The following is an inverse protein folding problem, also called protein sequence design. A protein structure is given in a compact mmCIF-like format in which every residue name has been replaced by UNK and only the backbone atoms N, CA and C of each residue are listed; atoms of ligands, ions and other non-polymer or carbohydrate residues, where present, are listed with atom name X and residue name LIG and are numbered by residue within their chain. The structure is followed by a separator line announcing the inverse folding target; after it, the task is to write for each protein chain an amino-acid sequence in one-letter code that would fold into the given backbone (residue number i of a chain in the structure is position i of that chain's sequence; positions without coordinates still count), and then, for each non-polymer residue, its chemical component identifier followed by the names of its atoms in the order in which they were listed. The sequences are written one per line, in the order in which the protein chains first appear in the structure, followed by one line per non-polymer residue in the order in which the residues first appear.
data_IF_912224009093
#
_entry.id   IF_912224009093
#
_cell.length_a   1.000
_cell.length_b   1.000
_cell.length_c   1.000
_cell.angle_alpha   90.00
_cell.angle_beta   90.00
_cell.angle_gamma   90.00
#
_symmetry.space_group_name_H-M   'P 1'
#
loop_
_entity.id
_entity.type
_entity.pdbx_description
1 polymer ?
#
# COMPACT_ATOMS: atom_id res chain seq x y z
N UNK A 1 48.24 8.46 16.70
CA UNK A 1 47.47 8.87 16.85
C UNK A 1 46.18 9.53 15.51
N UNK A 2 46.65 10.32 14.81
CA UNK A 2 45.93 10.69 13.79
C UNK A 2 45.13 10.04 12.87
N UNK A 3 45.54 9.02 11.91
CA UNK A 3 45.32 8.49 11.21
C UNK A 3 44.12 7.74 11.80
N UNK A 4 43.83 6.91 12.97
CA UNK A 4 43.03 5.95 13.49
C UNK A 4 41.81 6.78 14.07
N UNK A 5 41.71 8.15 14.33
CA UNK A 5 40.65 9.10 14.58
C UNK A 5 39.91 9.98 12.97
N UNK A 6 41.07 9.98 12.40
CA UNK A 6 40.35 10.39 11.05
C UNK A 6 39.42 9.27 10.46
N UNK A 7 40.34 7.93 10.41
CA UNK A 7 39.29 6.61 10.10
C UNK A 7 38.15 5.88 10.69
N UNK A 8 38.10 7.01 11.71
CA UNK A 8 37.07 6.60 12.97
C UNK A 8 36.02 7.54 12.13
N UNK A 9 36.44 8.35 12.34
CA UNK A 9 35.27 9.60 11.55
C UNK A 9 34.59 9.24 10.50
N UNK A 10 35.77 8.69 9.28
CA UNK A 10 35.06 8.27 8.09
C UNK A 10 33.76 7.33 8.61
N UNK A 11 34.09 6.29 8.63
CA UNK A 11 33.53 5.29 9.05
C UNK A 11 31.89 6.08 9.83
N UNK A 12 31.86 6.73 11.11
CA UNK A 12 31.10 7.21 11.35
C UNK A 12 30.36 8.11 10.27
N UNK A 13 30.88 8.82 9.60
CA UNK A 13 30.12 9.28 8.34
C UNK A 13 29.62 8.47 7.79
N UNK A 14 29.90 7.97 7.02
CA UNK A 14 29.82 6.70 6.38
C UNK A 14 28.35 5.89 6.72
N UNK A 15 28.41 5.59 7.74
CA UNK A 15 27.55 4.77 8.52
C UNK A 15 26.33 5.54 9.12
N UNK A 16 26.10 6.69 9.33
CA UNK A 16 25.06 8.24 9.33
C UNK A 16 24.81 9.08 8.31
N UNK A 17 24.36 8.03 7.22
CA UNK A 17 24.25 9.53 6.02
C UNK A 17 23.13 10.51 6.09
N UNK A 18 23.66 11.25 5.32
CA UNK A 18 22.19 12.48 5.03
C UNK A 18 21.37 12.04 4.15
N UNK A 19 19.70 11.79 5.21
CA UNK A 19 18.88 11.16 4.10
C UNK A 19 17.62 12.94 4.48
N UNK A 20 17.42 12.93 2.89
CA UNK A 20 16.36 14.12 3.12
C UNK A 20 14.97 13.53 2.61
N UNK A 21 14.14 14.13 3.69
CA UNK A 21 12.29 14.86 2.69
C UNK A 21 12.44 15.35 1.83
N UNK A 22 11.93 15.29 0.71
CA UNK A 22 11.63 15.91 -0.53
C UNK A 22 10.61 16.74 -0.80
N UNK A 23 10.36 17.95 -0.71
CA UNK A 23 9.25 18.67 -1.34
C UNK A 23 9.17 19.10 -2.38
N UNK A 24 7.93 19.38 -3.17
CA UNK A 24 8.13 20.04 -4.70
C UNK A 24 8.31 21.51 -4.22
N UNK A 25 8.56 22.18 -5.53
CA UNK A 25 8.82 23.79 -5.33
C UNK A 25 7.39 24.29 -5.89
N UNK A 26 6.97 25.75 -5.23
CA UNK A 26 5.39 25.70 -6.24
C UNK A 26 5.62 26.21 -7.61
N UNK A 27 5.14 25.82 -8.55
CA UNK A 27 5.16 25.65 -9.59
C UNK A 27 6.07 25.30 -10.71
N UNK A 28 6.71 24.30 -10.08
CA UNK A 28 7.79 23.82 -10.95
C UNK A 28 7.97 22.08 -10.94
N UNK A 29 8.54 21.18 -11.33
CA UNK A 29 8.57 19.85 -11.41
C UNK A 29 10.12 19.63 -10.60
N UNK A 30 10.72 20.36 -9.55
CA UNK A 30 11.56 20.18 -8.95
C UNK A 30 11.50 19.96 -7.59
N UNK A 31 11.81 18.88 -7.44
CA UNK A 31 12.39 18.49 -5.53
C UNK A 31 13.50 18.73 -4.16
N UNK A 32 13.30 19.63 -3.42
CA UNK A 32 14.31 19.73 -2.45
C UNK A 32 13.84 19.30 -1.17
N UNK A 33 15.21 19.70 -0.24
CA UNK A 33 15.21 19.13 1.25
C UNK A 33 14.05 19.89 1.76
N UNK A 34 12.86 19.68 1.75
CA UNK A 34 11.75 20.56 3.08
C UNK A 34 12.73 21.03 4.04
N UNK A 35 13.26 20.73 5.07
CA UNK A 35 14.68 21.60 5.59
C UNK A 35 15.02 22.34 5.31
N UNK A 36 15.72 22.74 4.34
CA UNK A 36 15.96 23.74 3.32
C UNK A 36 15.60 24.61 2.44
N UNK A 37 14.67 24.28 2.28
CA UNK A 37 13.55 25.02 1.19
C UNK A 37 12.05 25.22 2.35
N UNK A 38 11.53 25.62 2.64
CA UNK A 38 10.51 25.97 3.50
C UNK A 38 9.27 25.97 3.01
N UNK A 39 9.24 26.50 1.82
CA UNK A 39 8.25 26.79 0.29
C UNK A 39 8.22 25.60 -0.13
N UNK A 40 8.77 24.18 -0.05
CA UNK A 40 8.79 23.14 -0.54
C UNK A 40 7.77 22.12 0.11
N UNK A 41 6.58 21.84 -0.64
CA UNK A 41 5.53 21.17 0.13
C UNK A 41 5.16 19.74 -0.51
N UNK A 42 4.83 18.73 0.46
CA UNK A 42 4.75 17.91 0.20
C UNK A 42 3.54 17.44 -0.27
N UNK A 43 3.09 15.90 -0.15
CA UNK A 43 1.99 14.90 -0.95
C UNK A 43 1.31 14.66 -0.15
N UNK A 44 -0.06 14.59 0.27
CA UNK A 44 -0.64 13.46 1.31
C UNK A 44 -0.78 12.39 1.02
N UNK A 45 -0.39 11.20 1.62
CA UNK A 45 -0.49 9.99 1.03
C UNK A 45 0.94 9.06 1.11
N UNK A 46 1.86 10.28 0.48
CA UNK A 46 3.17 9.83 -0.34
C UNK A 46 3.83 10.61 0.93
N UNK A 47 5.54 9.92 0.94
CA UNK A 47 6.63 10.48 1.54
C UNK A 47 7.37 9.90 0.12
N UNK A 48 8.36 11.18 0.21
CA UNK A 48 9.53 11.47 -0.95
C UNK A 48 10.73 11.25 -0.04
N UNK A 49 11.87 10.46 -0.03
CA UNK A 49 13.03 10.74 0.96
C UNK A 49 14.06 10.30 -0.49
N UNK A 50 15.10 11.24 -0.15
CA UNK A 50 16.34 10.65 -1.23
C UNK A 50 17.85 10.50 0.24
N UNK A 51 18.57 9.33 -0.58
CA UNK A 51 19.45 8.66 0.08
C UNK A 51 20.68 9.76 -0.01
N UNK A 52 21.61 10.62 0.22
CA UNK A 52 22.79 11.07 0.03
C UNK A 52 23.86 10.19 0.00
N UNK A 53 24.42 8.95 -0.30
CA UNK A 53 24.98 8.11 0.02
C UNK A 53 24.94 6.79 -0.57
N UNK A 54 25.90 6.15 -0.79
CA UNK A 54 25.94 4.79 -0.76
C UNK A 54 25.52 3.90 -0.17
N UNK A 55 24.92 2.38 -0.53
CA UNK A 55 24.04 1.88 0.56
C UNK A 55 25.26 0.76 1.00
N UNK A 56 25.44 0.44 1.66
CA UNK A 56 26.49 -0.98 2.37
C UNK A 56 25.65 -1.02 3.94
N UNK A 57 26.34 -2.59 3.95
CA UNK A 57 26.29 -2.90 5.46
C UNK A 57 26.19 -2.23 6.44
N UNK A 58 26.59 -1.47 6.80
CA UNK A 58 27.26 -0.94 7.60
C UNK A 58 26.30 0.93 7.87
N UNK A 59 25.28 1.23 6.87
CA UNK A 59 24.51 2.21 7.10
C UNK A 59 23.04 1.68 6.44
N UNK A 60 22.65 0.57 6.51
CA UNK A 60 21.42 0.42 6.02
C UNK A 60 20.52 0.41 7.19
N UNK A 61 20.85 -0.23 8.62
CA UNK A 61 20.05 0.00 9.48
C UNK A 61 19.65 1.24 10.08
N UNK A 62 19.97 2.31 9.46
CA UNK A 62 20.18 3.51 9.82
C UNK A 62 19.34 4.31 8.74
N UNK A 63 19.25 3.44 7.49
CA UNK A 63 18.70 4.26 6.16
C UNK A 63 16.92 3.98 6.93
N UNK A 64 16.72 2.25 6.91
CA UNK A 64 15.95 1.87 7.55
C UNK A 64 14.68 2.30 8.34
N UNK A 65 15.59 2.68 9.56
CA UNK A 65 15.05 3.56 11.11
C UNK A 65 14.99 4.82 10.38
N UNK A 66 15.66 5.61 9.57
CA UNK A 66 15.26 7.06 9.23
C UNK A 66 13.92 7.56 8.31
N UNK A 67 13.46 5.97 7.79
CA UNK A 67 12.32 5.99 6.12
C UNK A 67 11.34 6.03 7.52
N UNK A 68 11.64 5.03 8.32
CA UNK A 68 10.28 4.52 9.49
C UNK A 68 9.63 6.70 10.25
N UNK A 69 11.02 7.03 11.01
CA UNK A 69 10.67 8.35 11.03
C UNK A 69 10.07 9.13 10.35
N UNK A 70 10.30 9.26 8.98
CA UNK A 70 9.66 10.68 7.79
C UNK A 70 8.20 9.61 7.77
N UNK A 71 7.94 8.68 7.90
CA UNK A 71 6.48 8.25 7.69
C UNK A 71 5.61 9.09 8.71
N UNK A 72 6.03 9.33 9.49
CA UNK A 72 5.36 9.72 11.02
C UNK A 72 5.47 11.60 11.03
N UNK A 73 6.66 11.54 10.62
CA UNK A 73 6.90 13.29 11.18
C UNK A 73 7.06 14.05 10.05
N UNK A 74 6.31 13.73 8.64
CA UNK A 74 6.11 14.96 7.54
C UNK A 74 5.10 15.89 8.27
N UNK A 75 5.39 16.80 7.96
CA UNK A 75 4.75 18.24 8.87
C UNK A 75 3.27 18.35 7.95
N UNK A 76 1.88 17.79 8.65
CA UNK A 76 0.73 18.13 7.76
C UNK A 76 0.23 19.56 7.38
N UNK A 77 0.92 20.28 8.13
CA UNK A 77 0.33 21.80 7.43
C UNK A 77 0.92 22.13 5.74
N UNK A 78 2.05 21.15 5.48
CA UNK A 78 2.97 21.86 4.13
C UNK A 78 2.13 20.41 3.00
N UNK A 79 1.45 19.77 3.90
CA UNK A 79 0.65 18.74 2.37
C UNK A 79 -0.25 19.38 1.74
N UNK A 80 -0.51 18.34 0.66
CA UNK A 80 -1.21 19.06 -0.58
C UNK A 80 -1.75 17.88 -1.37
N UNK A 81 -3.10 17.86 -1.44
CA UNK A 81 -3.85 17.13 -2.16
C UNK A 81 -4.89 16.18 -1.50
N UNK A 82 -5.76 15.36 -1.54
CA UNK A 82 -6.92 15.25 -0.82
C UNK A 82 -6.08 14.27 0.67
N UNK A 83 -7.28 15.01 1.99
CA UNK A 83 -6.77 14.25 2.95
C UNK A 83 -6.53 12.92 2.99
N UNK A 84 -5.65 12.22 3.59
CA UNK A 84 -5.71 10.92 3.69
C UNK A 84 -5.55 10.37 5.16
N UNK A 85 -5.75 9.12 5.51
CA UNK A 85 -5.24 8.67 7.53
C UNK A 85 -4.10 8.44 7.18
N UNK A 86 -3.53 7.80 6.44
CA UNK A 86 -1.99 7.02 6.23
C UNK A 86 -1.19 7.36 4.77
N UNK A 87 0.22 6.86 5.05
CA UNK A 87 1.17 6.33 4.00
C UNK A 87 0.19 5.41 3.23
N UNK A 88 0.45 5.77 2.11
CA UNK A 88 0.25 4.79 0.81
C UNK A 88 1.81 4.89 0.00
N UNK A 89 2.60 5.26 -0.21
CA UNK A 89 3.74 5.31 -1.02
C UNK A 89 4.74 6.03 -0.57
N UNK A 90 5.91 5.38 -0.59
CA UNK A 90 7.33 5.60 -0.29
C UNK A 90 8.47 5.94 -1.77
N UNK A 91 8.45 7.05 -1.91
CA UNK A 91 9.30 7.10 -2.98
C UNK A 91 10.77 7.19 -2.06
N UNK A 92 11.97 6.51 -3.41
CA UNK A 92 12.99 6.13 -2.70
C UNK A 92 13.96 6.86 -3.48
N UNK A 93 14.58 8.19 -3.82
CA UNK A 93 15.06 9.18 -4.70
C UNK A 93 16.50 8.44 -4.40
N UNK A 94 17.46 8.07 -5.65
CA UNK A 94 18.85 7.40 -5.44
C UNK A 94 19.73 7.99 -6.56
N UNK A 95 19.34 9.21 -6.91
CA UNK A 95 20.26 10.10 -7.80
C UNK A 95 21.79 9.64 -7.01
N UNK A 96 21.86 10.39 -5.87
CA UNK A 96 23.01 10.13 -5.32
C UNK A 96 23.83 9.12 -4.66
N UNK A 97 22.85 7.84 -5.12
CA UNK A 97 23.59 6.77 -4.53
C UNK A 97 24.26 6.20 -5.39
N UNK A 98 25.54 5.80 -5.05
CA UNK A 98 26.52 5.67 -6.24
C UNK A 98 27.08 4.34 -6.41
N UNK A 99 26.44 3.68 -5.45
CA UNK A 99 27.03 2.20 -5.06
C UNK A 99 25.85 1.29 -4.12
N UNK A 100 25.67 0.30 -4.27
CA UNK A 100 24.91 -0.73 -3.03
C UNK A 100 25.80 -2.06 -3.13
N UNK A 101 25.41 -2.74 -2.29
CA UNK A 101 26.30 -4.28 -1.78
C UNK A 101 25.19 -4.73 -1.57
N UNK A 102 25.57 -6.55 -1.48
CA UNK A 102 24.79 -7.77 -1.04
C UNK A 102 23.80 -7.45 0.12
N UNK A 103 24.14 -7.20 0.86
CA UNK A 103 23.95 -6.68 2.46
C UNK A 103 23.14 -5.54 2.62
N UNK A 104 22.66 -4.34 1.13
CA UNK A 104 21.95 -2.97 1.11
C UNK A 104 20.77 -4.14 0.18
N UNK A 105 20.82 -4.81 -0.70
CA UNK A 105 20.15 -5.57 -1.37
C UNK A 105 19.22 -6.06 -0.58
N UNK A 106 19.89 -7.10 0.20
CA UNK A 106 18.90 -7.24 1.10
C UNK A 106 18.19 -6.90 1.97
N UNK A 107 18.77 -5.56 2.58
CA UNK A 107 17.92 -4.61 3.37
C UNK A 107 16.78 -3.87 2.76
N UNK A 108 16.89 -3.62 1.59
CA UNK A 108 15.82 -3.47 0.57
C UNK A 108 14.65 -4.29 0.67
N UNK A 109 14.82 -5.78 0.17
CA UNK A 109 13.99 -6.95 0.20
C UNK A 109 13.33 -6.98 1.49
N UNK A 110 13.45 -6.52 2.26
CA UNK A 110 12.96 -6.81 3.73
C UNK A 110 12.31 -5.44 4.34
N UNK A 111 12.87 -4.60 3.85
CA UNK A 111 11.82 -3.59 3.43
C UNK A 111 11.13 -2.85 2.91
N UNK A 112 10.66 -3.88 1.45
CA UNK A 112 9.95 -4.17 0.48
C UNK A 112 8.40 -4.81 1.49
N UNK A 113 9.06 -5.97 1.81
CA UNK A 113 8.39 -6.89 2.69
C UNK A 113 7.61 -6.22 3.94
N UNK A 114 8.62 -5.80 4.88
CA UNK A 114 7.83 -4.35 5.87
C UNK A 114 6.89 -3.38 5.17
N UNK A 115 6.85 -2.80 4.69
CA UNK A 115 6.33 -1.74 3.68
C UNK A 115 4.84 -2.47 2.98
N UNK A 116 5.10 -3.86 2.38
CA UNK A 116 4.02 -4.26 2.02
C UNK A 116 2.66 -4.93 2.65
N UNK A 117 3.56 -5.24 3.71
CA UNK A 117 2.48 -6.12 4.74
C UNK A 117 1.90 -5.10 5.67
N UNK A 118 2.19 -3.78 5.31
CA UNK A 118 1.11 -2.48 5.39
C UNK A 118 0.35 -1.64 4.47
N UNK A 119 0.38 -2.41 3.32
CA UNK A 119 0.05 -1.61 2.56
C UNK A 119 0.54 -0.42 1.59
N UNK A 120 1.81 -0.33 2.13
CA UNK A 120 2.73 0.43 1.79
C UNK A 120 3.86 0.48 0.25
N UNK A 121 3.49 1.04 -1.02
CA UNK A 121 4.03 0.38 -2.06
C UNK A 121 5.62 1.66 -2.11
N UNK A 122 6.34 0.95 -2.24
CA UNK A 122 7.51 1.47 -2.73
C UNK A 122 7.68 1.65 -4.41
N UNK A 123 8.51 3.01 -4.46
CA UNK A 123 8.79 3.03 -5.86
C UNK A 123 10.33 4.14 -5.76
N UNK A 124 10.89 3.17 -6.67
CA UNK A 124 12.49 3.78 -6.86
C UNK A 124 12.36 4.80 -8.03
N UNK A 125 13.21 5.73 -7.67
CA UNK A 125 13.46 7.07 -8.59
C UNK A 125 14.62 7.54 -8.90
N UNK A 126 15.18 7.79 -10.02
CA UNK A 126 16.32 7.53 -10.37
C UNK A 126 17.52 6.80 -10.41
N UNK A 127 17.65 5.87 -9.72
CA UNK A 127 18.79 4.69 -9.72
C UNK A 127 19.93 4.90 -11.13
N UNK A 128 21.47 5.22 -10.48
CA UNK A 128 22.02 4.82 -11.21
C UNK A 128 22.26 3.51 -11.95
N UNK A 129 22.65 3.53 -13.56
CA UNK A 129 23.03 2.04 -14.29
C UNK A 129 23.13 1.11 -13.30
N UNK A 130 24.34 1.08 -12.55
CA UNK A 130 25.41 0.25 -11.89
C UNK A 130 24.04 -0.46 -10.51
N UNK A 131 23.83 0.75 -10.07
CA UNK A 131 22.56 -0.06 -8.91
C UNK A 131 21.84 -0.59 -9.64
N UNK A 132 20.79 0.21 -10.50
CA UNK A 132 19.84 -0.19 -11.35
C UNK A 132 19.86 -2.18 -11.37
N UNK A 133 21.28 -2.54 -12.21
CA UNK A 133 21.70 -3.69 -12.60
C UNK A 133 22.10 -4.54 -11.55
N UNK A 134 22.22 -4.14 -10.46
CA UNK A 134 22.71 -4.87 -9.06
C UNK A 134 21.51 -5.59 -8.64
N UNK A 135 20.65 -4.50 -8.81
CA UNK A 135 19.13 -4.08 -8.03
C UNK A 135 18.08 -5.62 -9.09
N UNK A 136 18.28 -5.68 -9.78
CA UNK A 136 17.83 -6.02 -11.40
C UNK A 136 18.71 -7.70 -10.97
N UNK A 137 19.92 -7.76 -11.02
CA UNK A 137 20.40 -8.90 -11.20
C UNK A 137 20.36 -9.78 -9.72
N UNK A 138 19.45 -9.06 -8.59
CA UNK A 138 19.07 -9.87 -7.43
C UNK A 138 17.99 -10.02 -7.28
N UNK A 139 17.12 -9.61 -8.36
CA UNK A 139 15.42 -10.01 -8.70
C UNK A 139 14.78 -9.00 -7.66
N UNK A 140 15.46 -8.00 -7.49
CA UNK A 140 14.64 -6.81 -6.58
C UNK A 140 13.66 -5.70 -7.50
N UNK A 141 13.90 -5.53 -9.19
CA UNK A 141 13.05 -5.09 -9.58
C UNK A 141 12.01 -5.89 -9.44
N UNK A 142 11.82 -6.95 -10.30
CA UNK A 142 10.56 -8.03 -9.99
C UNK A 142 9.88 -7.91 -8.79
N UNK A 143 10.53 -7.97 -7.76
CA UNK A 143 10.01 -8.15 -6.50
C UNK A 143 9.16 -6.55 -5.97
N UNK A 144 10.22 -5.37 -6.28
CA UNK A 144 9.08 -4.35 -6.28
C UNK A 144 8.08 -3.95 -7.40
N UNK A 145 8.17 -4.38 -8.69
CA UNK A 145 7.46 -4.55 -9.77
C UNK A 145 7.97 -3.62 -10.87
N UNK A 146 8.40 -3.47 -12.01
CA UNK A 146 8.97 -2.81 -13.20
C UNK A 146 8.57 -1.03 -13.41
N UNK A 147 6.75 -1.44 -12.59
CA UNK A 147 5.96 0.17 -12.86
C UNK A 147 6.31 0.88 -12.05
N UNK A 148 7.22 0.65 -10.88
CA UNK A 148 7.44 1.23 -9.72
C UNK A 148 8.83 2.04 -9.75
N UNK A 149 9.34 1.49 -11.10
CA UNK A 149 10.89 2.48 -11.70
C UNK A 149 10.77 3.08 -12.25
N UNK A 150 11.07 4.83 -11.70
CA UNK A 150 11.27 5.77 -12.54
C UNK A 150 12.13 6.56 -12.63
N UNK A 151 12.54 7.40 -13.47
CA UNK A 151 13.68 8.49 -14.05
C UNK A 151 13.66 9.27 -13.03
N UNK A 152 12.21 10.05 -13.23
CA UNK A 152 12.30 11.40 -12.23
C UNK A 152 11.02 11.10 -11.28
N UNK A 153 11.96 11.45 -10.08
CA UNK A 153 10.71 11.83 -9.22
C UNK A 153 9.38 12.51 -9.27
N UNK A 154 9.27 13.35 -10.32
CA UNK A 154 8.16 14.33 -10.51
C UNK A 154 6.96 12.61 -11.35
N UNK A 155 7.33 11.78 -12.08
CA UNK A 155 6.85 10.98 -12.63
C UNK A 155 6.33 10.19 -12.04
N UNK A 156 6.85 9.76 -10.65
CA UNK A 156 6.88 8.49 -9.70
C UNK A 156 5.36 9.34 -8.96
N UNK A 157 5.17 10.54 -8.59
CA UNK A 157 4.54 11.42 -7.73
C UNK A 157 3.14 11.25 -8.62
N UNK A 158 3.64 11.65 -9.62
CA UNK A 158 1.71 12.15 -10.50
C UNK A 158 1.54 10.52 -10.42
N UNK A 159 1.78 9.37 -10.99
CA UNK A 159 1.34 7.91 -10.35
C UNK A 159 0.87 7.85 -9.24
N UNK A 160 1.75 8.35 -7.93
CA UNK A 160 1.30 8.05 -6.95
C UNK A 160 -0.42 8.41 -6.61
N UNK A 161 0.11 9.88 -6.95
CA UNK A 161 -1.10 11.21 -6.71
C UNK A 161 -2.63 9.97 -7.52
N UNK A 162 -2.74 9.64 -8.48
CA UNK A 162 -3.17 9.26 -9.31
C UNK A 162 -3.91 7.64 -8.87
N UNK A 163 -3.45 7.25 -7.82
CA UNK A 163 -3.30 5.84 -7.29
C UNK A 163 -4.34 6.50 -5.79
N UNK A 164 -3.59 7.38 -5.03
CA UNK A 164 -4.43 7.99 -3.82
C UNK A 164 -5.93 8.70 -4.05
N UNK A 165 -6.18 9.62 -5.42
CA UNK A 165 -7.06 9.62 -5.59
C UNK A 165 -8.52 8.38 -5.95
N UNK A 166 -7.66 7.23 -6.36
CA UNK A 166 -9.27 6.10 -7.22
C UNK A 166 -8.90 5.70 -5.54
N UNK A 167 -8.34 5.42 -4.96
CA UNK A 167 -8.40 5.12 -3.56
C UNK A 167 -9.88 5.99 -2.48
N UNK A 168 -9.44 7.42 -3.04
CA UNK A 168 -10.61 8.12 -2.05
C UNK A 168 -11.98 8.35 -2.67
N UNK A 169 -11.88 7.75 -4.52
CA UNK A 169 -13.11 7.64 -4.93
C UNK A 169 -13.46 6.32 -5.33
N UNK A 170 -13.33 5.45 -4.46
CA UNK A 170 -13.47 4.54 -4.38
C UNK A 170 -15.25 4.45 -2.98
N UNK A 171 -16.64 4.02 -3.53
CA UNK A 171 -17.42 4.75 -3.02
C UNK A 171 -17.58 4.39 -1.79
N UNK A 172 -17.54 5.42 -0.65
CA UNK A 172 -17.87 5.29 0.19
C UNK A 172 -19.62 4.90 0.17
N UNK A 173 -20.29 3.58 0.29
CA UNK A 173 -21.39 3.07 0.25
C UNK A 173 -22.20 4.33 0.14
N UNK A 174 -22.63 4.45 -0.25
CA UNK A 174 -23.91 5.48 0.63
C UNK A 174 -24.52 5.54 1.42
N UNK A 175 -24.41 5.76 2.53
CA UNK A 175 -24.73 5.36 3.73
C UNK A 175 -26.50 5.90 2.96
N UNK A 176 -27.14 4.73 2.94
CA UNK A 176 -28.64 4.45 2.22
C UNK A 176 -29.02 4.95 3.04
N UNK A 177 -29.82 6.34 2.68
CA UNK A 177 -31.24 6.69 3.67
C UNK A 177 -31.91 5.76 4.50
N UNK A 178 -32.06 5.26 5.68
CA UNK A 178 -32.47 4.48 6.10
C UNK A 178 -34.08 5.30 6.31
N UNK A 179 -34.76 5.63 4.89
CA UNK A 179 -36.09 5.57 4.71
C UNK A 179 -36.76 4.40 4.94
N UNK A 180 -36.98 4.42 6.40
CA UNK A 180 -38.38 3.34 7.09
C UNK A 180 -38.93 3.32 5.81
N UNK A 181 -38.96 1.93 4.90
CA UNK A 181 -40.00 1.43 4.24
C UNK A 181 -40.38 0.15 4.88
N UNK A 182 -41.15 -0.76 4.92
CA UNK A 182 -41.31 -1.70 6.22
C UNK A 182 -41.24 -3.10 4.96
N UNK A 183 -40.24 -3.67 5.27
CA UNK A 183 -39.60 -5.08 4.05
C UNK A 183 -40.96 -5.70 3.57
N UNK A 184 -40.94 -5.95 2.26
CA UNK A 184 -41.88 -6.45 2.02
C UNK A 184 -41.99 -8.00 2.60
N UNK A 185 -40.98 -8.61 3.17
CA UNK A 185 -40.82 -9.66 3.76
C UNK A 185 -41.64 -9.42 5.65
N UNK A 186 -42.18 -8.48 5.79
CA UNK A 186 -42.85 -8.42 6.84
C UNK A 186 -43.95 -8.04 6.82
N UNK A 187 -44.45 -7.82 5.12
CA UNK A 187 -45.62 -7.91 4.69
C UNK A 187 -46.09 -9.49 4.06
N UNK A 188 -45.71 -10.34 4.17
CA UNK A 188 -45.25 -11.85 3.57
C UNK A 188 -45.80 -12.34 5.13
N UNK A 189 -45.07 -12.13 5.71
CA UNK A 189 -45.11 -12.75 7.41
C UNK A 189 -46.44 -12.20 7.74
N UNK A 190 -47.37 -10.94 8.27
CA UNK A 190 -48.13 -10.95 8.15
C UNK A 190 -49.71 -11.79 7.30
N UNK A 191 -48.67 -12.06 6.33
CA UNK A 191 -50.25 -12.57 5.71
C UNK A 191 -50.02 -14.51 6.06
N UNK A 192 -48.85 -14.65 6.50
CA UNK A 192 -48.76 -16.05 6.83
C UNK A 192 -49.24 -16.87 8.49
N UNK A 193 -49.42 -15.23 9.40
CA UNK A 193 -50.32 -15.39 9.94
C UNK A 193 -51.74 -15.22 10.75
N UNK A 194 -52.29 -14.63 9.62
CA UNK A 194 -53.37 -14.13 9.88
C UNK A 194 -54.21 -15.99 8.67
N UNK A 195 -53.47 -16.67 7.58
CA UNK A 195 -53.58 -17.74 6.90
C UNK A 195 -54.18 -18.93 8.27
N UNK A 196 -53.01 -19.35 8.80
CA UNK A 196 -52.91 -19.90 9.70
C UNK A 196 -54.11 -19.87 10.95
N UNK A 197 -54.82 -18.79 11.15
CA UNK A 197 -55.63 -18.60 12.05
C UNK A 197 -57.06 -18.73 11.48
N UNK A 198 -57.45 -18.83 10.16
CA UNK A 198 -58.79 -19.15 9.57
C UNK A 198 -58.58 -20.05 9.37
N UNK A 199 -57.66 -21.25 8.81
CA UNK A 199 -57.89 -23.00 8.36
C UNK A 199 -58.37 -23.78 9.87
N UNK A 200 -58.35 -23.51 10.98
CA UNK A 200 -58.70 -24.47 12.03
C UNK A 200 -60.30 -24.91 12.34
N UNK A 201 -61.06 -23.88 11.75
CA UNK A 201 -62.69 -23.61 11.84
C UNK A 201 -63.32 -24.59 10.97
N UNK A 202 -62.15 -25.54 9.92
CA UNK A 202 -63.46 -26.56 9.19
C UNK A 202 -62.61 -27.98 9.19
N UNK A 203 -62.52 -28.47 10.43
CA UNK A 203 -62.29 -29.94 10.62
C UNK A 203 -63.89 -30.33 10.75
N UNK A 204 -63.80 -31.30 9.70
CA UNK A 204 -64.69 -32.63 9.80
C UNK A 204 -64.40 -33.43 7.71
N UNK A 205 -63.72 -34.44 8.44
CA UNK A 205 -63.75 -35.60 7.60
C UNK A 205 -62.70 -35.90 6.20
N UNK A 206 -62.16 -36.86 7.48
CA UNK A 206 -61.71 -38.01 7.02
C UNK A 206 -60.77 -38.63 5.67
N UNK A 207 -60.38 -39.59 6.18
CA UNK A 207 -59.47 -40.27 4.63
C UNK A 207 -57.97 -40.15 3.96
N UNK A 208 -56.92 -40.91 4.19
CA UNK A 208 -56.35 -42.18 3.74
C UNK A 208 -55.88 -41.95 2.33
N UNK A 209 -54.89 -42.09 2.19
CA UNK A 209 -53.55 -43.96 2.30
C UNK A 209 -52.03 -43.25 1.51
N UNK A 210 -51.10 -43.93 2.40
CA UNK A 210 -50.23 -44.28 1.35
C UNK A 210 -48.97 -43.68 0.48
N UNK A 211 -48.22 -43.36 1.14
CA UNK A 211 -46.59 -44.53 0.85
C UNK A 211 -46.15 -43.91 -0.19
N UNK A 212 -44.14 -43.34 -0.08
CA UNK A 212 -43.25 -44.46 0.33
C UNK A 212 -41.94 -43.90 0.10
N UNK A 213 -40.75 -43.95 0.30
CA UNK A 213 -39.26 -44.08 0.43
C UNK A 213 -39.00 -43.68 -0.72
N UNK A 214 -37.66 -43.48 -1.11
CA UNK A 214 -36.55 -43.19 -0.61
C UNK A 214 -35.45 -42.40 -1.04
N UNK A 215 -34.60 -42.16 -0.43
CA UNK A 215 -32.72 -41.63 -0.83
C UNK A 215 -31.68 -42.56 -1.37
N UNK A 216 -30.68 -42.92 -1.58
CA UNK A 216 -29.29 -41.24 -2.07
C UNK A 216 -28.66 -41.86 -3.38
N UNK A 217 -27.99 -40.71 -3.34
CA UNK A 217 -26.72 -40.40 -3.83
C UNK A 217 -25.69 -41.02 -5.12
N UNK A 218 -25.00 -40.18 -5.89
CA UNK A 218 -23.54 -40.51 -5.95
C UNK A 218 -23.78 -39.28 -7.19
N UNK A 219 -22.22 -39.33 -7.23
CA UNK A 219 -20.84 -38.22 -7.67
C UNK A 219 -20.23 -39.90 -8.51
N UNK A 220 -18.94 -39.31 -8.99
CA UNK A 220 -18.52 -38.01 -9.90
C UNK A 220 -17.98 -38.51 -11.64
N UNK A 221 -18.08 -37.65 -12.73
CA UNK A 221 -17.10 -37.61 -13.79
C UNK A 221 -16.12 -36.45 -14.05
N UNK A 222 -15.13 -36.95 -14.40
CA UNK A 222 -13.90 -36.18 -15.10
C UNK A 222 -14.24 -36.37 -16.37
N UNK A 223 -13.89 -35.05 -17.41
CA UNK A 223 -13.71 -35.12 -19.02
C UNK A 223 -12.43 -34.37 -19.03
N UNK A 224 -12.30 -34.58 -20.19
CA UNK A 224 -10.81 -34.96 -21.21
C UNK A 224 -10.88 -34.50 -22.18
N UNK A 225 -9.53 -33.28 -22.37
CA UNK A 225 -9.46 -33.24 -24.23
C UNK A 225 -10.27 -32.37 -25.08
N UNK A 226 -9.78 -31.17 -25.34
CA UNK A 226 -9.05 -31.33 -26.82
C UNK A 226 -7.76 -30.35 -27.30
#
# INVERSE_FOLDING_TARGET
MQVGASLAFVIHESANPHIAVLGRLPGTTVYRNVQQYPEAYTYNGIVIVRIDAPIYFANTSYIKDRLREFEVEVDRSTRHGPEVERVYFVIIEMAPVTYIDSSAVQAVKELHQEYKSRDIQIAIANPNREVLLTLAGAGVVDLIGKEWYFVRVHDAVQVCLQHVQRLNESPKIPEVLVENKPSIFQRLLDQRTEDFSKAELESSGGHSLISKDADPKLEPLLWRKS
#
